data_IF_145695803870
#
_entry.id   IF_145695803870
#
_cell.length_a   1.000
_cell.length_b   1.000
_cell.length_c   1.000
_cell.angle_alpha   90.00
_cell.angle_beta   90.00
_cell.angle_gamma   90.00
#
_symmetry.space_group_name_H-M   'P 1'
#
loop_
_entity.id
_entity.type
_entity.pdbx_description
1 polymer ?
#
# COMPACT_ATOMS: atom_id res chain seq x y z
N UNK A 1 -5.62 -4.36 -15.57
CA UNK A 1 -5.69 -5.41 -14.23
C UNK A 1 -6.82 -6.05 -14.40
N UNK A 2 -7.27 -7.08 -14.03
CA UNK A 2 -8.45 -7.87 -13.87
C UNK A 2 -9.64 -7.14 -13.41
N UNK A 3 -10.40 -7.64 -13.78
CA UNK A 3 -12.04 -6.86 -13.18
C UNK A 3 -12.46 -7.55 -11.59
N UNK A 4 -11.87 -7.38 -10.69
CA UNK A 4 -12.23 -8.00 -9.76
C UNK A 4 -11.90 -7.19 -7.94
N UNK A 5 -12.44 -7.69 -7.25
CA UNK A 5 -12.72 -6.98 -5.87
C UNK A 5 -11.22 -6.05 -5.55
N UNK A 6 -10.28 -6.60 -5.64
CA UNK A 6 -8.98 -6.02 -5.85
C UNK A 6 -9.05 -4.87 -6.60
N UNK A 7 -9.07 -4.71 -7.63
CA UNK A 7 -9.07 -3.93 -8.74
C UNK A 7 -9.99 -2.63 -8.10
N UNK A 8 -10.89 -3.32 -7.50
CA UNK A 8 -12.49 -2.16 -6.88
C UNK A 8 -11.40 -1.55 -5.98
N UNK A 9 -11.22 -2.13 -4.81
CA UNK A 9 -10.11 -1.50 -3.77
C UNK A 9 -9.36 -0.64 -4.02
N UNK A 10 -8.31 -0.83 -5.55
CA UNK A 10 -7.31 0.05 -5.56
C UNK A 10 -8.26 1.52 -6.47
N UNK A 11 -8.89 0.68 -6.99
CA UNK A 11 -9.80 2.24 -7.90
C UNK A 11 -10.67 3.24 -6.74
N UNK A 12 -10.80 2.82 -5.68
CA UNK A 12 -11.40 3.42 -4.36
C UNK A 12 -10.57 4.10 -3.44
N UNK A 13 -9.37 4.49 -4.00
CA UNK A 13 -8.46 4.81 -3.14
C UNK A 13 -7.66 5.55 -3.97
N UNK A 14 -7.45 6.85 -3.52
CA UNK A 14 -6.79 8.07 -4.25
C UNK A 14 -5.19 7.54 -3.77
N UNK A 15 -4.80 7.75 -2.94
CA UNK A 15 -3.31 6.96 -2.53
C UNK A 15 -2.71 5.93 -3.50
N UNK A 16 -3.40 4.94 -3.63
CA UNK A 16 -3.30 3.72 -4.65
C UNK A 16 -3.42 4.23 -6.15
N UNK A 17 -4.26 4.89 -6.88
CA UNK A 17 -3.89 5.66 -7.67
C UNK A 17 -3.08 6.35 -8.07
N UNK A 18 -2.79 7.44 -6.70
CA UNK A 18 -1.41 8.10 -7.43
C UNK A 18 -0.30 7.87 -7.44
N UNK A 19 -0.29 6.21 -6.85
CA UNK A 19 1.04 5.46 -7.15
C UNK A 19 1.03 4.84 -8.02
N UNK A 20 -0.45 4.54 -8.80
CA UNK A 20 -0.64 3.48 -10.21
C UNK A 20 -0.03 4.77 -11.34
N UNK A 21 -0.64 6.19 -11.16
CA UNK A 21 0.14 6.41 -12.12
C UNK A 21 1.66 7.00 -11.94
N UNK A 22 1.77 7.50 -10.71
CA UNK A 22 3.42 7.34 -10.96
C UNK A 22 4.61 6.01 -11.98
N UNK A 23 3.61 5.21 -11.31
CA UNK A 23 4.68 4.09 -12.01
C UNK A 23 4.16 4.06 -13.80
N UNK A 24 3.10 4.02 -14.20
CA UNK A 24 2.46 4.16 -15.79
C UNK A 24 3.32 5.69 -16.14
N UNK A 25 3.65 6.71 -15.37
CA UNK A 25 4.48 8.14 -15.67
C UNK A 25 5.88 7.40 -15.88
N UNK A 26 6.12 6.66 -15.53
CA UNK A 26 7.75 6.21 -15.31
C UNK A 26 8.02 5.07 -16.29
N UNK A 27 7.34 3.97 -16.47
CA UNK A 27 6.92 2.85 -17.21
C UNK A 27 6.28 2.00 -17.89
N UNK A 28 5.08 2.98 -18.12
CA UNK A 28 3.66 2.58 -19.22
C UNK A 28 3.97 2.82 -20.77
N UNK A 29 4.87 3.45 -20.88
CA UNK A 29 5.32 3.41 -22.44
C UNK A 29 6.48 2.11 -22.30
N UNK A 30 6.91 0.88 -22.20
CA UNK A 30 7.36 -0.51 -22.14
C UNK A 30 6.15 -1.52 -21.30
N UNK A 31 5.46 -2.28 -22.78
CA UNK A 31 4.50 -2.86 -22.84
C UNK A 31 4.94 -4.19 -21.48
N UNK A 32 6.38 -4.46 -21.62
CA UNK A 32 6.81 -5.75 -20.97
C UNK A 32 6.70 -5.11 -19.19
N UNK A 33 6.88 -4.04 -19.08
CA UNK A 33 6.53 -3.53 -17.64
C UNK A 33 5.01 -2.91 -17.21
N UNK A 34 4.10 -3.17 -17.76
CA UNK A 34 3.12 -3.29 -17.69
C UNK A 34 2.29 -4.45 -16.75
N UNK A 35 2.96 -6.21 -16.73
CA UNK A 35 2.80 -6.64 -15.47
C UNK A 35 3.00 -6.45 -14.53
N UNK A 36 4.29 -5.60 -14.19
CA UNK A 36 4.93 -5.31 -13.40
C UNK A 36 4.09 -4.23 -12.37
N UNK A 37 3.45 -3.19 -13.18
CA UNK A 37 2.68 -2.15 -12.99
C UNK A 37 1.48 -2.85 -12.06
N UNK A 38 0.62 -4.02 -12.84
CA UNK A 38 -0.85 -4.46 -12.47
C UNK A 38 -0.14 -5.15 -11.31
N UNK A 39 1.14 -5.91 -11.04
CA UNK A 39 1.28 -6.65 -9.64
C UNK A 39 1.68 -5.61 -8.70
N UNK A 40 2.08 -4.54 -8.78
CA UNK A 40 2.42 -3.54 -7.84
C UNK A 40 0.79 -2.92 -7.32
N UNK A 41 0.47 -2.65 -7.51
CA UNK A 41 -1.32 -2.03 -7.93
C UNK A 41 -2.00 -3.34 -7.17
N UNK A 42 -2.00 -4.77 -7.47
CA UNK A 42 -2.37 -5.31 -7.05
C UNK A 42 -1.99 -5.92 -5.28
N UNK A 43 -0.42 -5.90 -5.35
CA UNK A 43 0.01 -5.86 -3.84
C UNK A 43 -0.10 -4.80 -2.66
N UNK A 44 -1.09 -3.48 -3.20
CA UNK A 44 -1.72 -2.37 -2.71
C UNK A 44 -2.98 -3.02 -2.08
N UNK A 45 -3.50 -3.76 -3.10
CA UNK A 45 -4.78 -3.74 -3.21
C UNK A 45 -4.95 -4.55 -2.29
N UNK A 46 -4.53 -5.48 -2.30
CA UNK A 46 -4.57 -7.21 -1.37
C UNK A 46 -4.34 -6.59 0.17
N UNK A 47 -3.37 -5.71 0.69
CA UNK A 47 -3.30 -5.27 1.97
C UNK A 47 -4.00 -3.60 2.33
N UNK A 48 -4.74 -3.18 0.92
CA UNK A 48 -5.66 -2.44 1.62
C UNK A 48 -7.52 -3.21 1.72
N UNK A 49 -7.70 -4.75 1.00
CA UNK A 49 -8.23 -5.52 1.18
C UNK A 49 -8.28 -5.77 2.81
N UNK A 50 -7.03 -6.37 2.79
CA UNK A 50 -6.95 -7.15 4.60
C UNK A 50 -7.28 -6.33 5.72
N UNK A 51 -6.85 -4.88 5.90
CA UNK A 51 -6.96 -3.68 6.67
C UNK A 51 -8.07 -3.22 6.93
N UNK A 52 -9.02 -3.47 5.70
CA UNK A 52 -10.79 -2.80 5.61
C UNK A 52 -11.37 -4.27 5.94
N UNK A 53 -10.97 -5.04 6.26
CA UNK A 53 -11.96 -6.17 7.08
C UNK A 53 -12.05 -5.84 8.51
N UNK A 54 -11.03 -5.31 8.70
CA UNK A 54 -11.39 -4.93 10.45
C UNK A 54 -12.53 -4.19 10.63
N UNK A 55 -13.45 -4.75 11.93
CA UNK A 55 -14.71 -3.58 12.20
C UNK A 55 -14.37 -2.17 12.14
N UNK A 56 -15.06 -0.76 11.35
CA UNK A 56 -14.78 0.43 11.66
C UNK A 56 -13.47 0.39 10.78
N UNK A 57 -12.93 -0.22 9.65
CA UNK A 57 -12.20 0.19 8.47
C UNK A 57 -12.59 0.14 7.21
N UNK A 58 -13.40 -0.19 7.34
CA UNK A 58 -14.53 -0.75 5.49
C UNK A 58 -14.13 0.23 4.58
N UNK A 59 -14.23 1.87 4.82
CA UNK A 59 -14.19 3.37 3.83
C UNK A 59 -12.75 3.54 4.42
N UNK A 60 -11.90 3.46 5.15
CA UNK A 60 -10.71 3.90 5.38
C UNK A 60 -9.99 3.58 3.74
N UNK A 61 -9.64 4.83 3.89
CA UNK A 61 -8.49 5.04 2.13
C UNK A 61 -7.15 4.50 3.40
N UNK A 62 -6.69 4.04 2.11
CA UNK A 62 -4.89 3.87 2.52
C UNK A 62 -4.50 4.87 3.34
N UNK A 63 -4.12 6.37 2.52
CA UNK A 63 -3.71 7.26 3.37
C UNK A 63 -4.35 7.63 5.28
N UNK A 64 -5.45 6.64 5.52
CA UNK A 64 -6.15 6.96 6.64
C UNK A 64 -5.17 6.10 7.71
N UNK A 65 -4.59 4.97 7.07
CA UNK A 65 -3.95 4.61 8.10
C UNK A 65 -2.34 4.08 7.63
N UNK A 66 -2.00 5.80 7.28
CA UNK A 66 -0.22 5.96 6.93
C UNK A 66 -0.24 6.65 8.91
N UNK A 67 -0.26 6.59 9.39
CA UNK A 67 0.51 6.79 10.73
C UNK A 67 1.19 5.91 11.55
N UNK A 68 2.79 6.56 12.23
CA UNK A 68 3.70 5.61 12.51
C UNK A 68 3.05 4.98 13.97
N UNK A 69 1.73 5.20 14.84
CA UNK A 69 1.05 3.98 15.70
C UNK A 69 0.49 3.60 14.76
N UNK A 70 -0.23 2.86 13.50
CA UNK A 70 -0.69 1.97 13.01
C UNK A 70 0.00 1.17 12.38
N UNK A 71 2.03 1.83 12.56
CA UNK A 71 2.57 0.39 11.89
C UNK A 71 2.82 -0.83 12.26
N UNK A 72 2.04 -1.58 13.38
CA UNK A 72 2.24 -2.71 13.78
C UNK A 72 0.69 -3.33 13.20
N UNK A 73 -0.51 -2.25 12.94
CA UNK A 73 -1.43 -2.92 12.49
C UNK A 73 -0.95 -2.88 10.74
N UNK A 74 -0.55 -2.38 10.25
CA UNK A 74 0.38 -2.57 8.66
C UNK A 74 0.77 -4.02 8.84
N UNK A 75 1.63 -4.35 9.73
CA UNK A 75 3.09 -5.24 9.69
C UNK A 75 2.16 -6.20 9.74
N UNK A 76 1.32 -6.34 10.65
CA UNK A 76 0.13 -7.38 10.80
C UNK A 76 -0.51 -8.00 9.80
N UNK A 77 -0.93 -6.78 8.83
CA UNK A 77 -1.57 -7.33 7.50
C UNK A 77 -1.26 -7.41 6.65
N UNK A 78 0.34 -7.05 6.79
CA UNK A 78 1.25 -7.23 5.55
C UNK A 78 1.68 -9.18 5.56
N UNK A 79 2.01 -9.34 7.40
CA UNK A 79 1.73 -10.73 7.32
C UNK A 79 0.87 -11.40 6.81
N UNK A 80 -0.46 -11.34 7.38
CA UNK A 80 -1.66 -12.12 7.08
C UNK A 80 -1.79 -12.19 5.53
N UNK A 81 -1.53 -10.86 4.15
CA UNK A 81 -1.23 -10.96 3.25
C UNK A 81 -0.29 -11.88 2.45
N UNK A 82 0.60 -12.02 3.23
CA UNK A 82 1.91 -12.60 3.04
C UNK A 82 1.60 -14.38 3.40
N UNK A 83 0.22 -14.81 3.64
CA UNK A 83 0.32 -16.11 4.47
C UNK A 83 1.08 -16.41 5.43
N UNK A 84 1.35 -15.78 6.61
CA UNK A 84 1.77 -16.25 7.40
C UNK A 84 1.34 -16.83 8.86
N UNK A 85 1.79 -18.33 8.86
CA UNK A 85 1.44 -18.74 10.10
C UNK A 85 2.18 -19.26 11.27
N UNK A 86 1.13 -18.16 12.21
CA UNK A 86 1.19 -17.67 13.42
C UNK A 86 1.83 -19.63 14.73
N UNK A 87 1.55 -20.25 13.92
CA UNK A 87 2.06 -21.77 14.98
C UNK A 87 3.13 -22.25 14.29
N UNK A 88 3.56 -22.40 12.91
CA UNK A 88 4.98 -22.87 12.54
C UNK A 88 6.18 -21.59 12.16
N UNK A 89 5.59 -20.44 12.49
CA UNK A 89 6.21 -18.82 12.23
C UNK A 89 7.21 -18.93 10.65
N UNK A 90 6.19 -19.57 10.01
CA UNK A 90 6.42 -19.27 8.55
C UNK A 90 5.47 -18.68 7.86
N UNK A 91 6.12 -18.15 6.57
CA UNK A 91 5.60 -17.00 5.42
C UNK A 91 4.93 -18.18 3.99
N UNK A 92 3.79 -18.37 3.89
CA UNK A 92 3.00 -18.70 2.71
C UNK A 92 4.10 -18.59 1.32
N UNK A 93 4.51 -16.77 1.40
CA UNK A 93 5.17 -15.60 0.01
C UNK A 93 5.89 -15.23 0.93
N UNK A 94 6.60 -15.42 1.74
CA UNK A 94 8.05 -14.39 2.33
C UNK A 94 8.07 -12.79 1.22
N UNK A 95 8.48 -13.66 -0.24
CA UNK A 95 8.79 -12.40 -0.74
C UNK A 95 7.87 -11.30 -1.22
N UNK A 96 6.55 -11.59 -0.51
CA UNK A 96 5.10 -10.45 -0.95
C UNK A 96 5.78 -9.60 0.46
N UNK A 97 5.53 -10.33 1.48
CA UNK A 97 6.19 -9.09 2.83
C UNK A 97 6.87 -7.99 2.38
N UNK A 98 8.11 -8.84 1.74
CA UNK A 98 9.26 -7.74 1.15
C UNK A 98 8.46 -6.87 0.35
N UNK A 99 8.01 -7.02 -0.68
CA UNK A 99 7.54 -6.83 -2.04
C UNK A 99 6.30 -5.57 -1.34
N UNK A 100 5.20 -5.66 -0.75
CA UNK A 100 4.46 -4.79 0.24
C UNK A 100 5.09 -3.69 1.08
N UNK A 101 5.86 -4.03 1.93
CA UNK A 101 6.70 -2.82 2.34
C UNK A 101 7.84 -2.15 1.55
N UNK A 102 8.06 -2.29 0.66
CA UNK A 102 8.97 -1.37 -0.54
C UNK A 102 7.60 -1.20 -1.14
N UNK A 103 6.81 -1.35 -1.52
CA UNK A 103 5.79 -0.89 -2.34
C UNK A 103 4.76 0.81 -1.41
N UNK A 104 4.89 0.17 0.06
CA UNK A 104 4.33 1.23 1.12
C UNK A 104 5.23 2.63 0.98
N UNK A 105 6.62 2.04 1.57
CA UNK A 105 7.54 2.78 0.99
C UNK A 105 7.41 4.33 -0.20
N UNK A 106 6.72 3.47 -1.49
CA UNK A 106 6.51 4.35 -2.32
C UNK A 106 5.67 5.15 -2.06
N UNK A 107 3.81 4.65 -1.41
CA UNK A 107 2.82 5.22 -1.42
C UNK A 107 3.61 6.32 -0.24
N UNK A 108 4.11 6.33 0.94
CA UNK A 108 4.46 7.20 1.72
C UNK A 108 5.24 8.41 1.29
N UNK A 109 6.33 8.02 0.65
CA UNK A 109 6.80 9.50 -0.28
C UNK A 109 5.80 9.94 -0.95
N UNK A 110 4.72 9.47 -1.38
CA UNK A 110 3.52 10.14 -2.54
C UNK A 110 3.14 10.81 -1.47
N UNK A 111 2.66 10.61 -0.04
CA UNK A 111 2.05 10.84 0.52
C UNK A 111 2.81 12.53 1.52
N UNK A 112 3.80 11.65 1.59
CA UNK A 112 5.05 13.18 1.84
C UNK A 112 5.03 14.10 0.56
N UNK A 113 4.52 14.16 -0.35
CA UNK A 113 5.05 14.73 -1.63
C UNK A 113 3.65 15.48 -1.50
N UNK A 114 2.86 14.95 -1.21
CA UNK A 114 1.24 15.57 -1.22
C UNK A 114 0.95 16.49 -0.41
N UNK A 115 1.40 16.19 0.47
CA UNK A 115 1.47 17.15 2.06
C UNK A 115 2.06 18.07 1.77
N UNK A 116 3.27 18.19 1.25
CA UNK A 116 3.98 19.35 0.81
C UNK A 116 3.03 20.26 -0.49
N UNK A 117 2.60 19.86 -1.31
CA UNK A 117 1.87 20.50 -2.58
C UNK A 117 0.65 21.05 -1.76
N UNK A 118 0.11 20.41 -0.75
CA UNK A 118 -1.20 21.38 -0.28
C UNK A 118 -1.25 21.49 0.75
N UNK A 119 0.32 21.94 1.29
CA UNK A 119 0.55 22.75 2.20
C UNK A 119 0.12 22.07 3.68
N UNK A 120 -0.02 20.72 3.58
CA UNK A 120 -0.81 19.81 4.63
C UNK A 120 0.85 19.46 5.24
N UNK A 121 0.85 20.05 6.40
CA UNK A 121 2.16 19.32 7.15
C UNK A 121 1.48 18.55 8.02
N UNK A 122 0.17 18.39 8.43
CA UNK A 122 0.09 16.90 9.63
C UNK A 122 -0.25 15.91 8.54
N UNK A 123 -0.36 15.74 7.56
CA UNK A 123 -0.14 14.52 6.30
C UNK A 123 1.25 14.26 6.50
N UNK A 124 2.07 15.71 5.82
CA UNK A 124 3.74 15.36 5.35
C UNK A 124 4.14 14.23 6.96
N UNK A 125 4.44 15.30 8.02
CA UNK A 125 5.20 14.83 9.62
C UNK A 125 4.32 13.35 9.84
N UNK A 126 3.63 12.74 9.85
CA UNK A 126 2.48 11.42 9.69
C UNK A 126 3.40 10.76 8.63
N UNK A 127 3.35 11.04 7.65
CA UNK A 127 3.88 10.08 6.30
C UNK A 127 5.41 9.82 6.79
N UNK A 128 6.06 10.89 6.94
CA UNK A 128 7.71 11.39 7.12
C UNK A 128 7.80 9.88 8.22
N UNK A 129 7.05 10.01 9.43
CA UNK A 129 7.53 9.49 11.09
C UNK A 129 7.28 7.98 10.00
N UNK A 130 6.41 7.32 9.72
CA UNK A 130 6.13 5.78 9.68
C UNK A 130 6.50 5.80 8.53
N UNK A 131 7.66 6.28 7.43
CA UNK A 131 8.62 5.84 6.95
C UNK A 131 9.73 5.54 7.35
N UNK A 132 10.02 6.49 8.47
CA UNK A 132 11.28 5.68 8.97
C UNK A 132 11.19 5.06 9.84
N UNK A 133 10.28 3.91 10.01
CA UNK A 133 9.74 2.19 10.77
C UNK A 133 9.77 1.25 9.52
N UNK A 134 9.95 1.36 8.42
CA UNK A 134 10.24 0.84 7.32
C UNK A 134 12.09 0.63 6.40
#
# INVERSE_FOLDING_TARGET
MRNDEISRKVKSDNTSLAFGEKLCTKRGHDEKQHNYIRQKLREVGRLLKDMRSCPGNVEKSLENFMYSDAFKFITQSCKNVAGFDGNTNTYATPSLALKIGTTLQKCLKILISKGIETNNQDLQTRAEELSKLF
#
